data_IF_250603018967
#
_entry.id   IF_250603018967
#
_cell.length_a   1.000
_cell.length_b   1.000
_cell.length_c   1.000
_cell.angle_alpha   90.00
_cell.angle_beta   90.00
_cell.angle_gamma   90.00
#
_symmetry.space_group_name_H-M   'P 1'
#
loop_
_entity.id
_entity.type
_entity.pdbx_description
1 polymer ?
#
# COMPACT_ATOMS: atom_id res chain seq x y z
N UNK A 1 25.37 37.77 -38.55
CA UNK A 1 24.95 36.26 -39.13
C UNK A 1 25.18 35.78 -37.51
N UNK A 2 23.59 35.61 -37.22
CA UNK A 2 23.57 34.97 -35.36
C UNK A 2 22.59 33.34 -36.04
N UNK A 3 23.79 32.55 -36.17
CA UNK A 3 23.06 31.09 -35.71
C UNK A 3 22.26 30.87 -34.83
N UNK A 4 20.70 30.61 -35.07
CA UNK A 4 20.04 30.21 -33.65
C UNK A 4 20.47 28.73 -33.33
N UNK A 5 20.93 28.43 -31.96
CA UNK A 5 21.00 27.42 -31.47
C UNK A 5 19.46 27.21 -31.10
N UNK A 6 18.64 26.51 -32.07
CA UNK A 6 17.04 26.23 -31.13
C UNK A 6 17.74 24.54 -31.15
N UNK A 7 18.74 24.31 -30.25
CA UNK A 7 18.32 23.22 -29.12
C UNK A 7 17.01 22.37 -29.07
N UNK A 8 16.45 21.69 -29.62
CA UNK A 8 15.32 20.75 -29.03
C UNK A 8 15.36 20.57 -27.98
N UNK A 9 15.19 21.13 -26.79
CA UNK A 9 15.33 20.43 -25.27
C UNK A 9 13.50 19.89 -25.23
N UNK A 10 13.96 18.55 -25.80
CA UNK A 10 13.19 17.69 -25.45
C UNK A 10 12.46 17.34 -23.85
N UNK A 11 11.33 17.54 -23.67
CA UNK A 11 11.62 17.29 -21.95
C UNK A 11 11.41 15.77 -21.82
N UNK A 12 12.46 15.90 -20.97
CA UNK A 12 12.86 14.47 -20.19
C UNK A 12 12.04 14.13 -19.57
N UNK A 13 10.82 13.48 -19.97
CA UNK A 13 9.64 12.81 -19.18
C UNK A 13 10.45 12.35 -17.94
N UNK A 14 10.51 12.98 -17.40
CA UNK A 14 10.78 12.22 -15.72
C UNK A 14 9.83 11.24 -15.77
N UNK A 15 9.67 9.54 -16.15
CA UNK A 15 8.89 8.64 -14.96
C UNK A 15 8.52 8.91 -13.64
N UNK A 16 8.05 9.88 -13.46
CA UNK A 16 7.87 9.48 -12.19
C UNK A 16 7.56 8.16 -11.77
N UNK A 17 8.47 7.52 -11.18
CA UNK A 17 8.14 6.11 -10.44
C UNK A 17 6.79 6.59 -9.81
N UNK A 18 5.15 6.39 -9.80
CA UNK A 18 4.70 6.40 -9.30
C UNK A 18 4.86 5.41 -7.59
N UNK A 19 5.43 6.16 -7.05
CA UNK A 19 5.95 5.31 -5.72
C UNK A 19 4.40 4.98 -4.95
N UNK A 20 4.13 3.27 -5.24
CA UNK A 20 2.73 2.65 -5.05
C UNK A 20 2.97 3.60 -3.16
N UNK A 21 2.15 4.15 -2.91
CA UNK A 21 1.89 4.73 -1.90
C UNK A 21 1.81 3.57 -0.69
N UNK A 22 2.64 3.26 -0.42
CA UNK A 22 2.87 2.37 0.85
C UNK A 22 1.81 2.39 1.97
N UNK A 23 1.01 1.74 2.61
CA UNK A 23 -0.14 2.28 3.53
C UNK A 23 0.50 1.22 5.26
N UNK A 24 -0.06 1.72 6.04
CA UNK A 24 0.12 0.81 7.44
C UNK A 24 -1.36 0.60 7.72
N UNK A 25 -0.84 -0.54 9.08
CA UNK A 25 -1.88 -0.59 9.76
C UNK A 25 -2.37 0.51 10.67
N UNK A 26 -3.12 0.56 11.43
CA UNK A 26 -3.63 1.62 12.29
C UNK A 26 -3.66 1.04 13.53
N UNK A 27 -4.47 -0.22 13.29
CA UNK A 27 -4.91 -0.30 14.40
C UNK A 27 -5.59 -2.02 14.22
N UNK A 28 -5.79 -2.98 14.89
CA UNK A 28 -6.23 -4.69 14.85
C UNK A 28 -6.84 -4.85 15.96
N UNK A 29 -8.35 -5.35 15.77
CA UNK A 29 -9.26 -5.97 16.14
C UNK A 29 -9.20 -7.13 16.61
N UNK A 30 -8.50 -8.10 17.26
CA UNK A 30 -8.05 -9.44 17.26
C UNK A 30 -9.63 -10.28 17.18
N UNK A 31 -10.28 -9.97 18.30
CA UNK A 31 -11.84 -10.54 18.49
C UNK A 31 -12.43 -10.38 17.71
N UNK A 32 -12.76 -9.82 16.45
CA UNK A 32 -13.35 -9.16 15.24
C UNK A 32 -12.75 -9.39 13.72
N UNK A 33 -11.42 -10.04 13.62
CA UNK A 33 -10.46 -9.99 12.83
C UNK A 33 -10.75 -8.89 12.23
N UNK A 34 -10.65 -7.62 12.44
CA UNK A 34 -10.41 -6.60 11.98
C UNK A 34 -9.42 -5.87 12.02
N UNK A 35 -8.79 -5.29 10.49
CA UNK A 35 -7.75 -4.40 10.42
C UNK A 35 -7.96 -2.93 9.96
N UNK A 36 -7.73 -1.61 10.80
CA UNK A 36 -7.93 -0.47 10.16
C UNK A 36 -6.55 -0.25 9.41
N UNK A 37 -6.64 0.78 7.99
CA UNK A 37 -5.70 0.98 7.70
C UNK A 37 -5.47 2.50 7.11
N UNK A 38 -4.23 3.18 7.05
CA UNK A 38 -4.16 4.39 6.91
C UNK A 38 -4.45 4.90 5.12
N UNK A 39 -5.23 4.06 4.44
CA UNK A 39 -5.57 3.93 3.06
C UNK A 39 -7.21 4.10 2.77
N UNK A 40 -7.40 5.20 1.89
CA UNK A 40 -8.94 5.20 2.12
C UNK A 40 -9.19 5.89 0.81
N UNK A 41 -10.72 6.37 0.67
CA UNK A 41 -11.09 6.60 -0.69
C UNK A 41 -10.15 7.86 -1.81
N UNK A 42 -9.28 9.04 -0.79
CA UNK A 42 -8.23 9.59 -1.39
C UNK A 42 -7.18 8.63 -2.06
N UNK A 43 -6.99 7.45 -1.40
CA UNK A 43 -6.12 6.41 -2.33
C UNK A 43 -6.32 5.70 -3.10
N UNK A 44 -8.03 6.03 -3.89
CA UNK A 44 -8.52 4.85 -4.41
C UNK A 44 -8.45 3.29 -4.25
N UNK A 45 -8.65 3.36 -2.99
CA UNK A 45 -9.18 1.99 -2.23
C UNK A 45 -10.55 1.49 -2.54
N UNK A 46 -11.06 0.95 -2.92
CA UNK A 46 -12.67 0.50 -3.35
C UNK A 46 -12.69 -0.95 -1.80
N UNK A 47 -13.77 -0.89 -1.85
CA UNK A 47 -14.40 -2.50 -1.63
C UNK A 47 -14.32 -3.67 -1.91
N UNK A 48 -13.84 -4.68 -1.39
CA UNK A 48 -13.40 -5.64 -2.03
C UNK A 48 -11.51 -5.89 -2.50
N UNK A 49 -11.24 -4.52 -2.29
CA UNK A 49 -10.06 -4.23 -2.96
C UNK A 49 -9.13 -5.60 -1.87
N UNK A 50 -7.88 -6.02 -2.04
CA UNK A 50 -7.33 -6.91 -1.70
C UNK A 50 -5.48 -6.42 -1.31
N UNK A 51 -4.83 -6.81 0.12
CA UNK A 51 -3.56 -6.19 0.18
C UNK A 51 -2.65 -6.99 1.34
N UNK A 52 -1.48 -7.55 0.44
CA UNK A 52 -0.48 -7.65 1.37
C UNK A 52 -0.02 -6.97 2.32
N UNK A 53 -0.31 -7.94 3.63
CA UNK A 53 0.35 -7.20 5.14
C UNK A 53 2.01 -7.57 5.38
N UNK A 54 2.77 -7.40 5.60
CA UNK A 54 3.97 -7.65 5.91
C UNK A 54 4.75 -6.73 6.60
N UNK A 55 5.78 -7.12 7.28
CA UNK A 55 6.86 -6.71 8.04
C UNK A 55 8.59 -5.90 7.09
N UNK A 56 9.26 -5.03 7.92
CA UNK A 56 10.09 -4.81 7.19
C UNK A 56 11.26 -5.63 8.41
N UNK A 57 11.38 -6.73 8.02
CA UNK A 57 12.86 -7.57 8.79
C UNK A 57 14.46 -6.91 8.52
N UNK A 58 14.97 -7.73 9.71
CA UNK A 58 16.23 -7.33 9.49
C UNK A 58 17.04 -7.57 7.98
N UNK A 59 18.00 -6.14 7.51
CA UNK A 59 18.81 -6.57 6.30
C UNK A 59 17.60 -5.62 5.38
N UNK A 60 16.46 -5.27 5.51
CA UNK A 60 15.82 -4.53 4.40
C UNK A 60 14.71 -5.58 4.12
N UNK A 61 14.77 -7.03 4.18
CA UNK A 61 13.96 -7.77 3.47
C UNK A 61 12.43 -7.80 4.27
N UNK A 62 11.65 -7.92 3.14
CA UNK A 62 9.79 -7.61 3.58
C UNK A 62 9.79 -9.30 3.97
N UNK A 63 8.75 -9.25 4.99
CA UNK A 63 8.36 -11.03 5.74
C UNK A 63 6.45 -11.02 5.71
N UNK A 64 5.98 -11.06 4.49
CA UNK A 64 4.49 -11.31 4.75
C UNK A 64 3.92 -11.98 5.76
N UNK A 65 2.92 -11.29 6.40
CA UNK A 65 2.39 -11.95 7.61
C UNK A 65 0.80 -12.15 7.54
N UNK A 66 0.22 -11.67 6.58
CA UNK A 66 -1.18 -12.42 5.65
C UNK A 66 -1.79 -11.73 4.22
N UNK A 67 -3.11 -11.65 4.79
CA UNK A 67 -3.90 -11.23 3.31
C UNK A 67 -4.58 -10.12 3.75
N UNK A 68 -5.62 -9.22 3.93
CA UNK A 68 -6.66 -8.22 3.92
C UNK A 68 -7.31 -8.17 2.72
N UNK A 69 -8.89 -7.88 3.20
CA UNK A 69 -9.54 -7.81 2.47
C UNK A 69 -10.60 -6.46 2.44
N UNK A 70 -10.66 -5.39 2.17
CA UNK A 70 -11.30 -4.33 2.66
C UNK A 70 -12.79 -4.30 2.61
N UNK A 71 -13.47 -3.96 3.46
CA UNK A 71 -14.87 -4.25 3.53
C UNK A 71 -15.51 -3.02 4.19
N UNK A 72 -14.72 -1.87 4.18
CA UNK A 72 -15.62 -0.27 4.04
C UNK A 72 -14.49 0.61 4.18
N UNK A 73 -14.63 1.73 2.98
CA UNK A 73 -14.10 2.46 2.68
C UNK A 73 -14.32 4.17 3.37
N UNK A 74 -13.60 4.85 4.11
CA UNK A 74 -13.93 6.32 4.57
C UNK A 74 -12.57 6.93 3.81
N UNK A 75 -12.89 8.44 3.47
CA UNK A 75 -12.07 9.46 2.88
C UNK A 75 -10.39 8.95 2.97
N UNK A 76 -10.04 8.37 4.06
CA UNK A 76 -8.28 8.32 4.26
C UNK A 76 -8.18 7.40 5.09
N UNK A 77 -9.43 6.33 5.44
CA UNK A 77 -9.00 5.01 6.20
C UNK A 77 -9.99 3.54 5.44
N UNK A 78 -9.27 2.69 5.77
CA UNK A 78 -10.57 1.59 5.47
C UNK A 78 -10.15 0.48 6.75
N UNK A 79 -11.70 0.29 6.83
CA UNK A 79 -11.95 -0.99 7.82
C UNK A 79 -12.08 -2.22 6.71
N UNK A 80 -10.62 -3.51 6.95
CA UNK A 80 -10.75 -4.19 5.92
C UNK A 80 -10.87 -5.67 7.23
N UNK A 81 -11.09 -7.18 6.62
CA UNK A 81 -11.07 -7.95 7.35
C UNK A 81 -10.07 -9.00 6.92
N UNK A 82 -9.57 -9.93 7.66
CA UNK A 82 -8.01 -10.22 7.53
C UNK A 82 -8.59 -11.94 6.51
N UNK A 83 -8.17 -11.80 5.62
CA UNK A 83 -8.57 -13.08 5.13
C UNK A 83 -6.84 -14.92 4.84
N UNK A 84 -6.42 -14.04 5.45
CA UNK A 84 -5.14 -15.28 5.43
C UNK A 84 -4.12 -14.42 7.02
N UNK A 85 -3.67 -15.05 7.84
CA UNK A 85 -2.38 -14.88 8.58
C UNK A 85 -1.57 -15.77 9.06
N UNK A 86 -0.24 -15.13 8.92
CA UNK A 86 0.65 -16.29 9.61
C UNK A 86 0.50 -16.08 11.39
N UNK A 87 0.41 -17.24 11.80
CA UNK A 87 -0.28 -17.54 13.53
C UNK A 87 0.69 -17.33 14.58
N UNK A 88 2.23 -17.63 13.49
CA UNK A 88 3.43 -17.44 14.48
C UNK A 88 3.96 -15.59 14.29
N UNK A 89 2.91 -15.00 13.35
CA UNK A 89 3.76 -13.56 13.13
C UNK A 89 2.39 -12.63 12.58
N UNK A 90 1.57 -12.66 13.64
CA UNK A 90 0.24 -12.07 13.72
C UNK A 90 0.44 -10.62 13.09
N UNK A 91 -0.54 -10.10 12.27
CA UNK A 91 -1.10 -9.12 11.79
C UNK A 91 -1.14 -7.68 12.80
N UNK A 92 -0.13 -6.71 12.95
CA UNK A 92 -0.29 -5.83 14.12
C UNK A 92 -0.41 -4.30 13.34
N UNK A 93 -0.90 -3.27 14.52
CA UNK A 93 -0.15 -1.91 14.28
C UNK A 93 1.47 -1.85 13.67
N UNK A 94 1.18 -0.72 12.73
CA UNK A 94 2.61 -0.35 12.33
C UNK A 94 2.80 -1.48 11.21
N UNK A 95 2.45 -2.71 10.93
CA UNK A 95 2.88 -3.07 9.91
C UNK A 95 2.76 -2.47 8.62
N UNK A 96 3.38 -2.91 7.64
CA UNK A 96 3.11 -2.07 6.43
C UNK A 96 1.96 -2.59 5.20
N UNK A 97 1.35 -2.29 4.42
CA UNK A 97 0.07 -3.10 3.52
C UNK A 97 0.48 -2.35 1.91
N UNK A 98 0.68 -3.40 1.37
CA UNK A 98 0.62 -3.43 -0.54
C UNK A 98 -0.25 -3.68 -0.87
N UNK A 99 -0.56 -3.26 -2.31
CA UNK A 99 -1.66 -3.78 -2.84
C UNK A 99 -1.21 -5.08 -3.80
N UNK A 100 -2.07 -6.28 -3.55
CA UNK A 100 -1.98 -7.55 -3.94
C UNK A 100 -1.36 -6.70 -5.80
N UNK A 101 -0.47 -7.02 -6.74
CA UNK A 101 -0.33 -6.50 -8.39
C UNK A 101 -0.92 -8.29 -8.87
N UNK A 102 -1.72 -7.93 -9.41
CA UNK A 102 -2.22 -8.70 -10.35
C UNK A 102 -1.38 -9.58 -10.85
N UNK A 103 -1.04 -10.76 -11.54
CA UNK A 103 0.17 -11.55 -12.02
C UNK A 103 0.28 -11.17 -13.56
#
# INVERSE_FOLDING_TARGET
MKKRIQDLEKPVVKRVVKEERQGRVLETNLASSLVYIDLGKADNVEEGARFRVYEIGEGGKEKTKGEIEVKRVNPTTSTAGVVQQNRLNPIIKGDHVARCKAP
#
